data_IF_861510466446
#
_entry.id   IF_861510466446
#
_cell.length_a   1.000
_cell.length_b   1.000
_cell.length_c   1.000
_cell.angle_alpha   90.00
_cell.angle_beta   90.00
_cell.angle_gamma   90.00
#
_symmetry.space_group_name_H-M   'P 1'
#
loop_
_entity.id
_entity.type
_entity.pdbx_description
1 polymer ?
#
# COMPACT_ATOMS: atom_id res chain seq x y z
N UNK A 1 -5.05 13.07 -8.12
CA UNK A 1 -4.08 11.85 -9.45
C UNK A 1 -3.38 12.78 -9.90
N UNK A 2 -1.85 12.09 -10.05
CA UNK A 2 -0.43 12.02 -10.42
C UNK A 2 -1.22 12.44 -11.95
N UNK A 3 -0.89 13.79 -12.53
CA UNK A 3 -1.63 14.17 -13.88
C UNK A 3 -1.01 13.18 -15.15
N UNK A 4 0.36 12.57 -14.95
CA UNK A 4 0.75 11.80 -16.01
C UNK A 4 0.55 9.95 -15.55
N UNK A 5 0.10 9.65 -15.09
CA UNK A 5 -0.44 8.41 -14.55
C UNK A 5 -1.71 8.32 -14.94
N UNK A 6 -2.44 7.22 -15.76
CA UNK A 6 -3.23 6.55 -17.05
C UNK A 6 -4.25 5.85 -15.50
N UNK A 7 -3.20 5.49 -14.50
CA UNK A 7 -3.85 4.10 -13.55
C UNK A 7 -4.61 5.24 -12.49
N UNK A 8 -6.25 5.24 -12.47
CA UNK A 8 -7.49 5.88 -11.53
C UNK A 8 -7.01 5.71 -10.13
N UNK A 9 -6.72 4.22 -9.91
CA UNK A 9 -7.05 3.35 -8.64
C UNK A 9 -5.75 4.15 -7.43
N UNK A 10 -4.93 4.63 -7.96
CA UNK A 10 -3.67 5.25 -7.47
C UNK A 10 -4.21 6.18 -5.85
N UNK A 11 -3.41 5.63 -4.82
CA UNK A 11 -3.92 6.31 -3.49
C UNK A 11 -2.82 7.23 -3.29
N UNK A 12 -2.30 8.62 -3.38
CA UNK A 12 -1.60 9.47 -2.75
C UNK A 12 -0.84 9.50 -1.37
N UNK A 13 0.10 9.03 -0.95
CA UNK A 13 0.36 9.69 0.56
C UNK A 13 0.72 11.12 0.84
N UNK A 14 0.60 11.51 1.61
CA UNK A 14 0.58 13.00 2.15
C UNK A 14 1.68 12.95 3.70
N UNK A 15 2.95 13.32 3.52
CA UNK A 15 3.95 13.80 4.88
C UNK A 15 4.15 14.64 5.26
N UNK A 16 4.10 14.74 6.45
CA UNK A 16 4.82 16.20 6.61
C UNK A 16 5.96 16.54 7.05
N UNK A 17 6.72 17.28 6.33
CA UNK A 17 8.41 17.02 6.43
C UNK A 17 9.41 18.56 7.49
N UNK A 18 8.11 19.44 7.69
CA UNK A 18 8.42 20.56 8.36
C UNK A 18 6.82 20.81 9.49
N UNK A 19 7.64 21.20 10.71
CA UNK A 19 6.74 21.66 11.65
C UNK A 19 6.48 23.49 11.51
N UNK A 20 5.06 23.78 12.74
CA UNK A 20 4.73 25.26 12.21
C UNK A 20 6.15 26.35 11.92
N UNK A 21 7.01 25.71 13.21
CA UNK A 21 8.31 26.80 13.57
C UNK A 21 9.30 26.49 12.22
N UNK A 22 9.20 25.65 11.28
CA UNK A 22 9.70 25.78 9.99
C UNK A 22 10.97 24.54 10.48
N UNK A 23 11.14 24.05 11.48
CA UNK A 23 11.87 22.95 11.75
C UNK A 23 11.31 21.79 11.38
N UNK A 24 12.02 20.68 11.08
CA UNK A 24 12.26 19.56 10.38
C UNK A 24 11.61 18.75 11.75
N UNK A 25 10.38 17.90 10.92
CA UNK A 25 9.44 16.65 11.98
C UNK A 25 10.84 15.63 12.34
N UNK A 26 11.68 14.90 11.28
CA UNK A 26 13.03 14.38 11.86
C UNK A 26 13.78 14.92 10.84
N UNK A 27 15.03 15.15 11.26
CA UNK A 27 16.21 15.43 11.03
C UNK A 27 17.08 14.41 9.82
N UNK A 28 16.24 13.07 9.63
CA UNK A 28 16.96 11.96 8.84
C UNK A 28 16.10 12.49 7.33
N UNK A 29 15.28 13.37 7.91
CA UNK A 29 14.34 13.70 6.55
C UNK A 29 14.31 15.01 5.80
N UNK A 30 15.75 15.70 5.51
CA UNK A 30 15.42 16.88 5.20
C UNK A 30 14.62 17.52 3.71
N UNK A 31 14.26 16.28 3.37
CA UNK A 31 14.04 17.14 1.49
C UNK A 31 13.01 15.26 1.45
N UNK A 32 11.70 16.14 0.63
CA UNK A 32 11.20 14.70 -0.12
C UNK A 32 12.16 13.96 -0.90
N UNK A 33 13.25 13.86 -1.19
CA UNK A 33 14.18 13.06 -2.37
C UNK A 33 14.27 11.89 -0.89
N UNK A 34 15.14 12.45 0.00
CA UNK A 34 15.39 11.33 1.32
C UNK A 34 14.29 10.63 1.57
N UNK A 35 13.13 10.96 1.94
CA UNK A 35 11.80 9.88 2.13
C UNK A 35 11.61 9.01 0.91
N UNK A 36 11.64 9.41 0.04
CA UNK A 36 11.28 8.47 -1.25
C UNK A 36 12.33 7.36 -1.71
N UNK A 37 13.25 7.78 -1.08
CA UNK A 37 14.69 6.92 -1.08
C UNK A 37 14.50 5.77 0.00
N UNK A 38 14.66 6.57 1.42
CA UNK A 38 14.02 5.62 2.06
C UNK A 38 12.81 4.60 1.96
N UNK A 39 11.52 4.78 1.22
CA UNK A 39 10.56 4.54 1.34
C UNK A 39 11.03 3.13 0.34
N UNK A 40 11.80 3.59 -1.08
CA UNK A 40 12.17 2.67 -1.61
C UNK A 40 13.13 1.55 -1.29
N UNK A 41 13.68 1.69 -0.59
CA UNK A 41 14.10 0.22 0.48
C UNK A 41 14.05 -0.54 1.62
N UNK A 42 12.79 0.19 2.19
CA UNK A 42 12.03 -0.20 3.14
C UNK A 42 10.85 -0.73 2.37
N UNK A 43 9.92 -0.41 1.42
CA UNK A 43 9.37 -1.16 1.37
C UNK A 43 9.56 -3.23 0.74
N UNK A 44 10.90 -3.42 -0.08
CA UNK A 44 10.91 -4.79 0.00
C UNK A 44 10.95 -5.01 1.00
N UNK A 45 12.01 -4.71 2.14
CA UNK A 45 11.68 -5.88 3.34
C UNK A 45 10.50 -5.67 4.34
N UNK A 46 9.12 -5.16 3.70
CA UNK A 46 8.37 -5.40 4.40
C UNK A 46 7.87 -6.72 4.73
N UNK A 47 6.97 -7.38 5.59
CA UNK A 47 7.20 -8.73 5.83
C UNK A 47 5.72 -9.17 5.04
N UNK A 48 4.57 -7.93 4.80
CA UNK A 48 3.76 -8.33 3.37
C UNK A 48 4.03 -8.29 2.28
N UNK A 49 5.74 -7.75 1.64
CA UNK A 49 6.19 -8.23 0.65
C UNK A 49 7.02 -9.80 0.09
N UNK A 50 7.22 -9.66 1.54
CA UNK A 50 8.28 -11.10 1.31
C UNK A 50 7.54 -12.59 0.95
N UNK A 51 5.77 -12.10 1.33
CA UNK A 51 5.16 -13.63 1.48
C UNK A 51 4.28 -13.79 -0.05
N UNK A 52 4.47 -12.74 -0.88
CA UNK A 52 3.90 -12.83 -2.42
C UNK A 52 4.74 -13.39 -3.06
N UNK A 53 5.70 -14.21 -3.17
CA UNK A 53 6.81 -14.87 -4.02
C UNK A 53 6.76 -15.88 -4.04
N UNK A 54 5.20 -16.58 -3.81
CA UNK A 54 4.65 -17.81 -3.98
C UNK A 54 3.16 -17.62 -4.53
N UNK A 55 2.87 -18.44 -5.86
CA UNK A 55 2.14 -17.47 -6.79
C UNK A 55 0.30 -17.79 -6.17
N UNK A 56 -0.10 -17.03 -6.80
CA UNK A 56 -1.60 -16.87 -6.67
C UNK A 56 -2.33 -15.44 -7.27
N UNK A 57 -2.62 -14.91 -7.92
CA UNK A 57 -3.37 -13.94 -8.26
C UNK A 57 -4.53 -14.57 -7.52
N UNK A 58 -4.86 -13.30 -6.39
CA UNK A 58 -6.06 -13.22 -5.72
C UNK A 58 -6.41 -11.41 -5.58
N UNK A 59 -6.82 -11.05 -6.20
CA UNK A 59 -7.69 -9.87 -6.72
C UNK A 59 -9.18 -10.14 -5.70
N UNK A 60 -8.41 -9.59 -4.69
CA UNK A 60 -9.21 -9.43 -3.21
C UNK A 60 -10.38 -8.52 -4.06
N UNK A 61 -11.25 -8.67 -4.77
CA UNK A 61 -12.89 -8.17 -4.88
C UNK A 61 -13.02 -8.57 -3.87
N UNK A 62 -13.35 -7.07 -3.02
CA UNK A 62 -14.45 -7.44 -1.78
C UNK A 62 -15.57 -7.38 -2.30
N UNK A 63 -16.00 -9.29 -2.22
CA UNK A 63 -17.12 -9.54 -2.51
C UNK A 63 -18.44 -9.75 -1.57
N UNK A 64 -19.03 -8.74 -1.01
CA UNK A 64 -20.31 -9.57 -0.37
C UNK A 64 -20.96 -10.38 -0.35
N UNK A 65 -20.35 -11.20 -0.05
CA UNK A 65 -20.98 -13.04 -0.07
C UNK A 65 -21.47 -13.03 0.84
N UNK A 66 -22.42 -12.77 1.59
CA UNK A 66 -23.09 -13.74 2.91
C UNK A 66 -23.84 -14.87 1.89
N UNK A 67 -23.18 -16.36 2.36
CA UNK A 67 -24.01 -17.52 2.44
C UNK A 67 -24.38 -17.98 1.63
N UNK A 68 -24.27 -18.87 0.80
CA UNK A 68 -25.11 -20.25 0.20
C UNK A 68 -24.15 -21.49 0.02
N UNK A 69 -23.73 -21.90 1.63
CA UNK A 69 -23.07 -23.32 1.31
C UNK A 69 -23.92 -23.99 1.97
N UNK A 70 -24.76 -25.18 0.87
CA UNK A 70 -25.61 -26.38 1.88
C UNK A 70 -25.83 -26.99 0.45
N UNK A 71 -24.52 -28.10 0.14
CA UNK A 71 -24.28 -29.08 -0.20
C UNK A 71 -24.40 -30.65 1.02
N UNK A 72 -25.49 -31.50 1.00
CA UNK A 72 -25.46 -32.59 1.21
C UNK A 72 -26.86 -32.94 0.59
N UNK A 73 -27.58 -34.26 0.83
CA UNK A 73 -26.96 -35.42 -0.34
C UNK A 73 -28.38 -36.17 -0.60
N UNK A 74 -28.02 -36.62 -1.62
CA UNK A 74 -28.84 -38.10 -2.22
C UNK A 74 -30.31 -38.46 -1.86
N UNK A 75 -31.17 -38.14 -2.46
CA UNK A 75 -32.10 -40.17 -2.31
C UNK A 75 -32.84 -39.73 -3.55
#
# INVERSE_FOLDING_TARGET
>A
MYSREWNRDLQLKRVQLTQEDGSLCLVQFPSCKSVMLYAAEIIPKLKRRTQKRGGGDQSLQQGEGSKKGKGKKKK
#
